data_IF_729028711399
#
_entry.id   IF_729028711399
#
_cell.length_a   1.000
_cell.length_b   1.000
_cell.length_c   1.000
_cell.angle_alpha   90.00
_cell.angle_beta   90.00
_cell.angle_gamma   90.00
#
_symmetry.space_group_name_H-M   'P 1'
#
loop_
_entity.id
_entity.type
_entity.pdbx_description
1 polymer ?
#
# COMPACT_ATOMS: atom_id res chain seq x y z
N UNK A 1 3.15 -14.52 23.07
CA UNK A 1 3.94 -14.95 21.28
C UNK A 1 4.34 -14.59 20.57
N UNK A 2 5.51 -13.60 21.24
CA UNK A 2 6.67 -12.20 20.14
C UNK A 2 6.64 -13.16 18.67
N UNK A 3 5.66 -12.57 17.69
CA UNK A 3 6.29 -12.41 16.74
C UNK A 3 7.24 -11.55 16.51
N UNK A 4 8.09 -11.70 16.56
CA UNK A 4 9.28 -11.07 15.98
C UNK A 4 10.27 -11.83 14.84
N UNK A 5 9.77 -11.30 13.63
CA UNK A 5 10.31 -11.58 12.14
C UNK A 5 11.27 -10.42 12.07
N UNK A 6 12.81 -10.79 13.05
CA UNK A 6 13.78 -10.43 12.33
C UNK A 6 14.18 -10.32 10.85
N UNK A 7 13.78 -9.14 10.36
CA UNK A 7 13.72 -9.07 8.92
C UNK A 7 15.37 -8.89 8.80
N UNK A 8 15.76 -10.11 8.48
CA UNK A 8 17.38 -10.73 7.70
C UNK A 8 17.70 -9.89 7.24
N UNK A 9 18.90 -9.23 7.36
CA UNK A 9 19.58 -8.24 6.69
C UNK A 9 20.76 -8.85 5.98
N UNK A 10 20.21 -9.72 4.91
CA UNK A 10 21.38 -10.47 4.26
C UNK A 10 21.34 -9.57 2.80
N UNK A 11 22.42 -10.19 2.07
CA UNK A 11 22.66 -8.86 0.85
C UNK A 11 21.49 -9.73 0.38
N UNK A 12 21.16 -11.08 -0.16
CA UNK A 12 20.24 -11.41 -1.09
C UNK A 12 18.73 -10.31 -0.57
N UNK A 13 18.38 -10.05 0.89
CA UNK A 13 17.27 -9.37 0.44
C UNK A 13 17.17 -7.76 -0.12
N UNK A 14 18.48 -7.23 0.33
CA UNK A 14 18.79 -5.77 -0.44
C UNK A 14 18.37 -6.24 -1.75
N UNK A 15 19.40 -7.24 -2.64
CA UNK A 15 19.51 -6.75 -4.25
C UNK A 15 17.83 -7.52 -4.22
N UNK A 16 17.37 -8.26 -3.69
CA UNK A 16 15.79 -8.65 -4.03
C UNK A 16 15.30 -7.26 -3.98
N UNK A 17 15.30 -6.43 -2.93
CA UNK A 17 14.31 -4.85 -3.07
C UNK A 17 14.42 -4.11 -4.21
N UNK A 18 15.61 -4.05 -4.58
CA UNK A 18 16.69 -3.02 -5.89
C UNK A 18 15.93 -3.92 -7.12
N UNK A 19 16.36 -5.22 -7.56
CA UNK A 19 15.22 -5.61 -8.52
C UNK A 19 14.24 -5.38 -8.55
N UNK A 20 13.23 -5.85 -7.92
CA UNK A 20 11.87 -5.03 -7.97
C UNK A 20 11.69 -3.80 -7.96
N UNK A 21 12.20 -3.15 -7.56
CA UNK A 21 12.43 -1.52 -7.26
C UNK A 21 12.40 -1.24 -8.52
N UNK A 22 13.64 -1.64 -9.73
CA UNK A 22 14.01 -1.44 -10.77
C UNK A 22 12.41 -1.71 -11.53
N UNK A 23 11.66 -2.93 -11.46
CA UNK A 23 10.55 -3.19 -11.99
C UNK A 23 9.27 -1.67 -12.02
N UNK A 24 9.64 -1.11 -11.33
CA UNK A 24 8.87 0.35 -11.31
C UNK A 24 7.87 -0.03 -9.98
N UNK A 25 7.42 0.75 -9.33
CA UNK A 25 6.29 0.65 -8.48
C UNK A 25 5.12 -0.06 -7.79
N UNK A 26 4.61 -0.08 -9.57
CA UNK A 26 3.76 -1.15 -9.58
C UNK A 26 3.51 -2.76 -9.25
N UNK A 27 4.74 -2.77 -9.49
CA UNK A 27 5.27 -4.36 -9.24
C UNK A 27 5.51 -4.35 -7.89
N UNK A 28 6.83 -3.64 -7.19
CA UNK A 28 6.86 -3.57 -5.68
C UNK A 28 5.08 -3.87 -4.80
N UNK A 29 4.31 -2.57 -5.39
CA UNK A 29 3.02 -2.96 -5.19
C UNK A 29 1.98 -4.22 -5.08
N UNK A 30 2.12 -4.79 -6.12
CA UNK A 30 1.50 -6.37 -6.67
C UNK A 30 2.08 -7.48 -5.58
N UNK A 31 3.53 -7.20 -5.41
CA UNK A 31 4.22 -8.27 -4.77
C UNK A 31 4.70 -7.64 -2.94
N UNK A 32 3.89 -6.80 -2.54
CA UNK A 32 3.83 -6.43 -1.08
C UNK A 32 2.33 -6.99 -0.78
N UNK A 33 1.43 -6.87 -2.08
CA UNK A 33 0.06 -7.19 -2.06
C UNK A 33 0.04 -8.76 -1.51
N UNK A 34 0.80 -9.14 -2.59
CA UNK A 34 0.49 -10.90 -2.44
C UNK A 34 1.59 -11.85 -1.37
N UNK A 35 2.42 -11.09 -0.60
CA UNK A 35 2.95 -11.18 0.54
C UNK A 35 2.40 -10.89 1.89
N UNK A 36 0.79 -10.20 1.25
CA UNK A 36 0.17 -9.85 2.43
C UNK A 36 0.86 -8.98 3.64
N UNK A 37 1.69 -8.34 2.96
CA UNK A 37 2.08 -7.12 4.55
C UNK A 37 1.12 -6.16 3.88
N UNK A 38 0.73 -5.94 3.32
CA UNK A 38 -0.69 -4.18 2.93
C UNK A 38 -1.78 -5.42 2.23
N UNK A 39 -3.18 -4.62 3.15
CA UNK A 39 -4.27 -5.31 2.08
C UNK A 39 -4.42 -5.19 0.82
N UNK A 40 -4.48 -5.98 0.05
CA UNK A 40 -4.97 -5.88 -1.43
C UNK A 40 -6.50 -5.32 -1.70
N UNK A 41 -7.32 -5.45 -0.30
CA UNK A 41 -8.90 -4.93 -0.70
C UNK A 41 -8.65 -4.08 0.59
N UNK A 42 -9.11 -2.76 0.89
CA UNK A 42 -9.43 -2.32 1.69
C UNK A 42 -11.31 -1.30 1.69
N UNK A 43 -12.22 -1.22 2.43
CA UNK A 43 -13.15 -0.66 2.58
C UNK A 43 -13.09 0.47 2.86
N UNK A 44 -13.74 1.55 2.59
CA UNK A 44 -13.99 2.98 2.87
C UNK A 44 -14.72 2.74 4.41
N UNK A 45 -14.34 3.47 5.48
CA UNK A 45 -15.05 3.45 6.94
C UNK A 45 -16.36 4.12 6.80
N UNK A 46 -16.68 4.85 5.73
CA UNK A 46 -17.94 5.60 5.59
C UNK A 46 -19.09 5.38 5.11
N UNK A 47 -18.37 4.44 3.82
CA UNK A 47 -19.77 4.03 2.71
C UNK A 47 -19.22 2.86 2.60
N UNK A 48 -18.24 1.53 3.20
CA UNK A 48 -18.34 0.20 2.80
C UNK A 48 -17.75 -0.05 1.84
N UNK A 49 -17.86 0.80 1.34
CA UNK A 49 -17.44 0.46 -0.53
C UNK A 49 -16.02 0.24 -0.62
N UNK A 50 -15.66 -0.53 -1.89
CA UNK A 50 -14.16 -0.87 -1.92
C UNK A 50 -13.31 0.64 -2.40
N UNK A 51 -12.22 1.08 -1.69
CA UNK A 51 -11.15 1.58 -2.29
C UNK A 51 -10.35 1.20 -3.03
N UNK A 52 -9.75 1.99 -3.69
CA UNK A 52 -8.59 2.04 -4.90
C UNK A 52 -7.28 2.56 -4.51
N UNK A 53 -6.01 2.50 -3.98
CA UNK A 53 -4.34 2.21 -3.54
C UNK A 53 -4.13 3.47 -5.27
N UNK A 54 -3.83 4.49 -4.78
CA UNK A 54 -3.66 5.45 -6.01
C UNK A 54 -2.78 5.81 -5.74
N UNK A 55 -1.77 6.72 -6.33
CA UNK A 55 -0.15 7.19 -6.12
C UNK A 55 -1.04 8.50 -5.78
N UNK A 56 0.00 9.19 -5.12
CA UNK A 56 -0.16 10.43 -4.43
C UNK A 56 1.52 10.92 -3.97
N UNK A 57 1.32 12.32 -4.96
CA UNK A 57 2.67 12.98 -4.53
C UNK A 57 2.62 13.70 -3.19
N UNK A 58 3.56 13.88 -2.63
CA UNK A 58 3.86 13.90 -0.92
C UNK A 58 3.40 13.75 0.07
N UNK A 59 2.95 12.56 -0.42
CA UNK A 59 3.05 11.33 0.86
C UNK A 59 3.76 10.37 1.60
N UNK A 60 4.77 9.81 2.37
CA UNK A 60 5.83 9.55 2.54
C UNK A 60 5.87 7.59 1.55
N UNK A 61 5.18 7.59 2.02
CA UNK A 61 5.21 6.03 0.84
C UNK A 61 4.80 6.51 -1.20
N UNK A 62 4.12 7.78 -0.82
CA UNK A 62 3.76 8.18 -2.37
C UNK A 62 2.66 7.18 -2.89
N UNK A 63 1.78 6.70 -1.89
CA UNK A 63 0.18 6.31 -2.16
C UNK A 63 -0.72 6.13 -1.42
N UNK A 64 -1.94 6.72 -1.85
CA UNK A 64 -2.92 6.59 -0.68
C UNK A 64 -4.19 5.49 -1.16
N UNK A 65 -4.77 5.21 -0.31
CA UNK A 65 -6.42 4.89 -0.69
C UNK A 65 -7.03 5.73 -0.77
N UNK A 66 -8.18 5.44 -1.69
CA UNK A 66 -9.01 6.78 -1.75
C UNK A 66 -10.41 6.06 -1.77
N UNK A 67 -11.50 6.18 -1.51
CA UNK A 67 -12.46 5.88 -2.05
C UNK A 67 -13.07 6.21 -3.14
N UNK A 68 -13.91 5.68 -3.88
CA UNK A 68 -14.39 5.31 -5.11
C UNK A 68 -15.67 6.50 -5.23
N UNK A 69 -16.48 6.64 -4.15
CA UNK A 69 -17.63 7.29 -4.50
C UNK A 69 -17.32 8.58 -4.49
N UNK A 70 -17.82 8.95 -5.71
CA UNK A 70 -17.84 10.54 -6.23
C UNK A 70 -18.99 10.98 -6.10
N UNK A 71 -19.05 11.40 -4.36
CA UNK A 71 -19.64 12.73 -4.35
C UNK A 71 -19.59 14.01 -4.44
N UNK A 72 -20.34 14.38 -5.44
CA UNK A 72 -20.03 15.70 -5.92
C UNK A 72 -18.91 16.65 -4.69
N UNK A 73 -19.72 16.86 -3.61
CA UNK A 73 -19.12 17.76 -2.56
C UNK A 73 -18.19 17.41 -1.69
N UNK A 74 -17.77 16.15 -1.55
CA UNK A 74 -16.64 15.68 -0.25
C UNK A 74 -16.50 14.21 -0.67
N UNK A 75 -15.14 14.09 -1.74
CA UNK A 75 -14.44 12.37 -1.50
C UNK A 75 -13.92 12.58 -0.09
N UNK A 76 -14.70 11.29 0.19
CA UNK A 76 -13.87 10.49 1.43
C UNK A 76 -12.59 10.55 1.64
N UNK A 77 -11.86 11.23 2.05
CA UNK A 77 -10.28 11.57 2.53
C UNK A 77 -10.25 10.76 3.37
N UNK A 78 -9.66 9.34 3.76
CA UNK A 78 -9.25 8.50 4.53
C UNK A 78 -7.53 9.09 4.98
N UNK A 79 -7.15 9.58 6.09
CA UNK A 79 -6.53 9.31 6.63
C UNK A 79 -6.09 9.14 7.25
N UNK A 80 -4.65 8.26 7.79
CA UNK A 80 -4.57 7.61 8.56
C UNK A 80 -3.49 8.21 9.43
N UNK A 81 -3.80 8.64 10.77
CA UNK A 81 -2.86 9.24 11.65
C UNK A 81 -1.84 8.12 12.24
#
# INVERSE_FOLDING_TARGET
MACERKFLESEATTVFFLLLGKQGNKAVLDWVMKEVLIPSRYECPKCKKDMRLVERKGTIDGFEWRCRVQSKENPHFVCRS
#
